data_IF_416571772826
#
_entry.id   IF_416571772826
#
_cell.length_a   1.000
_cell.length_b   1.000
_cell.length_c   1.000
_cell.angle_alpha   90.00
_cell.angle_beta   90.00
_cell.angle_gamma   90.00
#
_symmetry.space_group_name_H-M   'P 1'
#
loop_
_entity.id
_entity.type
_entity.pdbx_description
1 polymer ?
#
# COMPACT_ATOMS: atom_id res chain seq x y z
N UNK A 1 0.06 -12.31 42.71
CA UNK A 1 0.63 -11.87 41.43
C UNK A 1 1.98 -11.03 41.99
N UNK A 2 3.09 -10.84 40.99
CA UNK A 2 4.02 -9.95 40.96
C UNK A 2 4.33 -9.27 40.42
N UNK A 3 4.50 -7.70 41.32
CA UNK A 3 4.39 -6.75 40.26
C UNK A 3 5.64 -5.70 40.34
N UNK A 4 5.52 -5.55 38.89
CA UNK A 4 6.51 -4.65 39.02
C UNK A 4 6.90 -3.46 38.80
N UNK A 5 7.42 -2.08 38.50
CA UNK A 5 7.34 -0.77 38.31
C UNK A 5 7.95 -0.11 38.00
N UNK A 6 7.61 0.61 36.82
CA UNK A 6 8.76 1.68 36.40
C UNK A 6 8.37 3.00 35.54
N UNK A 7 8.93 4.37 36.22
CA UNK A 7 8.33 5.33 36.04
C UNK A 7 9.06 5.94 34.79
N UNK A 8 8.21 6.17 33.67
CA UNK A 8 8.27 7.22 32.27
C UNK A 8 8.34 8.75 32.75
N UNK A 9 9.65 9.08 32.53
CA UNK A 9 9.86 10.50 32.88
C UNK A 9 9.40 11.46 31.35
N UNK A 10 8.87 12.50 31.10
CA UNK A 10 8.64 12.83 29.81
C UNK A 10 9.62 14.43 30.05
N UNK A 11 10.17 15.10 28.73
CA UNK A 11 10.98 15.87 28.70
C UNK A 11 10.07 16.87 27.74
N UNK A 12 9.18 17.72 28.32
CA UNK A 12 8.38 18.92 27.66
C UNK A 12 9.11 20.10 26.73
N UNK A 13 10.69 19.99 26.38
CA UNK A 13 11.22 20.64 25.60
C UNK A 13 11.13 19.91 24.22
N UNK A 14 10.89 18.44 24.54
CA UNK A 14 11.14 17.74 23.13
C UNK A 14 9.88 17.35 22.28
N UNK A 15 9.42 17.48 21.43
CA UNK A 15 8.12 17.60 20.81
C UNK A 15 7.22 16.41 21.15
N UNK A 16 8.15 15.30 20.88
CA UNK A 16 7.29 13.87 20.43
C UNK A 16 6.67 13.35 22.01
N UNK A 17 7.73 13.79 23.24
CA UNK A 17 7.77 13.48 24.69
C UNK A 17 6.66 14.75 25.31
N UNK A 18 6.42 16.10 24.37
CA UNK A 18 4.96 16.48 25.15
C UNK A 18 4.06 15.56 24.30
N UNK A 19 4.22 15.65 23.02
CA UNK A 19 3.02 15.55 22.31
C UNK A 19 2.46 13.91 23.05
N UNK A 20 3.51 12.99 23.01
CA UNK A 20 2.97 11.81 24.06
C UNK A 20 2.24 12.22 25.45
N UNK A 21 2.59 13.30 26.62
CA UNK A 21 2.39 13.64 27.48
C UNK A 21 1.04 14.13 27.60
N UNK A 22 0.88 15.08 26.76
CA UNK A 22 -0.43 15.97 26.62
C UNK A 22 -1.50 14.56 26.06
N UNK A 23 -1.50 13.55 25.15
CA UNK A 23 -2.41 12.23 25.07
C UNK A 23 -2.48 11.52 26.32
N UNK A 24 -1.55 11.35 27.32
CA UNK A 24 -1.27 10.24 28.32
C UNK A 24 -2.34 10.93 29.62
N UNK A 25 -2.30 12.56 29.17
CA UNK A 25 -3.35 13.75 30.28
C UNK A 25 -5.02 13.91 29.38
N UNK A 26 -5.07 13.51 28.59
CA UNK A 26 -6.03 13.62 27.56
C UNK A 26 -7.70 13.35 28.36
N UNK A 27 -8.77 14.19 27.73
CA UNK A 27 -9.96 13.57 28.85
C UNK A 27 -10.30 12.08 27.94
N UNK A 28 -10.04 11.95 26.70
CA UNK A 28 -10.46 10.55 25.99
C UNK A 28 -9.45 9.72 26.70
N UNK A 29 -8.62 9.63 27.26
CA UNK A 29 -7.72 8.64 27.99
C UNK A 29 -8.59 8.51 29.64
N UNK A 30 -8.74 9.46 29.65
CA UNK A 30 -9.83 8.98 31.27
C UNK A 30 -11.08 8.85 30.93
N UNK A 31 -11.77 9.49 30.40
CA UNK A 31 -13.18 8.57 30.05
C UNK A 31 -12.88 7.10 29.35
N UNK A 32 -12.13 6.76 28.41
CA UNK A 32 -11.69 5.50 27.40
C UNK A 32 -11.39 4.76 28.06
N UNK A 33 -10.53 4.68 29.03
CA UNK A 33 -9.38 3.65 29.78
C UNK A 33 -9.69 3.61 31.22
N UNK A 34 -9.37 2.47 31.84
CA UNK A 34 -9.93 1.83 33.03
C UNK A 34 -8.20 2.89 34.12
N UNK A 35 -7.46 3.49 33.62
CA UNK A 35 -6.38 4.04 33.91
C UNK A 35 -5.41 4.78 32.99
N UNK A 36 -4.88 5.36 33.45
CA UNK A 36 -3.66 5.57 32.56
C UNK A 36 -2.29 4.52 32.40
N UNK A 37 -2.24 3.73 32.91
CA UNK A 37 -1.22 2.60 33.30
C UNK A 37 -2.19 1.75 32.36
N UNK A 38 -3.25 1.66 32.39
CA UNK A 38 -4.28 0.44 30.91
C UNK A 38 -3.65 0.77 29.73
N UNK A 39 -3.93 2.11 29.67
CA UNK A 39 -4.02 2.98 28.11
C UNK A 39 -2.12 3.16 27.66
N UNK A 40 -1.22 3.02 28.82
CA UNK A 40 0.24 2.96 28.34
C UNK A 40 0.41 1.59 28.11
N UNK A 41 -0.18 0.44 28.80
CA UNK A 41 0.10 -1.17 28.44
C UNK A 41 -0.21 -1.37 27.42
N UNK A 42 -1.72 -1.12 26.84
CA UNK A 42 -2.11 -1.18 25.87
C UNK A 42 -1.19 -0.26 24.14
N UNK A 43 -0.82 0.50 24.70
CA UNK A 43 0.13 1.59 23.61
C UNK A 43 1.36 0.93 23.33
N UNK A 44 1.87 0.16 24.27
CA UNK A 44 3.01 -0.43 24.34
C UNK A 44 2.95 -1.83 23.47
N UNK A 45 2.17 -2.59 23.89
CA UNK A 45 2.10 -3.89 23.07
C UNK A 45 1.47 -3.53 21.72
N UNK A 46 0.34 -2.55 21.44
CA UNK A 46 0.30 -2.00 20.37
C UNK A 46 1.33 -1.83 19.59
N UNK A 47 1.99 -0.97 19.58
CA UNK A 47 3.20 -0.80 19.10
C UNK A 47 3.92 -1.51 18.58
N UNK A 48 4.39 -2.11 19.64
CA UNK A 48 5.24 -3.26 20.01
C UNK A 48 4.84 -4.69 18.64
N UNK A 49 3.67 -4.83 18.85
CA UNK A 49 2.98 -6.32 18.09
C UNK A 49 3.12 -5.26 16.12
N UNK A 50 2.89 -4.33 16.39
CA UNK A 50 2.68 -3.72 14.82
C UNK A 50 3.98 -3.35 14.31
N UNK A 51 5.25 -2.92 15.32
CA UNK A 51 6.85 -2.87 14.56
C UNK A 51 6.92 -3.96 14.21
N UNK A 52 6.34 -5.54 14.96
CA UNK A 52 6.76 -6.64 14.55
C UNK A 52 6.27 -6.92 13.32
N UNK A 53 4.75 -7.17 13.09
CA UNK A 53 4.11 -7.46 12.28
C UNK A 53 4.89 -6.56 10.82
N UNK A 54 5.00 -5.24 11.17
CA UNK A 54 5.46 -3.98 9.78
C UNK A 54 6.95 -4.88 9.47
N UNK A 55 8.02 -5.44 10.32
CA UNK A 55 9.27 -5.82 10.28
C UNK A 55 9.29 -7.00 9.46
N UNK A 56 8.62 -7.89 9.85
CA UNK A 56 8.01 -9.17 9.55
C UNK A 56 6.99 -9.45 8.45
N UNK A 57 6.39 -7.95 7.38
CA UNK A 57 5.45 -8.00 6.25
C UNK A 57 6.74 -8.02 5.03
N UNK A 58 6.34 -9.04 4.02
CA UNK A 58 7.32 -9.48 3.11
C UNK A 58 6.98 -8.01 2.17
N UNK A 59 5.99 -7.70 2.54
CA UNK A 59 5.30 -7.00 1.64
C UNK A 59 5.31 -4.77 1.96
N UNK A 60 6.30 -4.60 3.20
CA UNK A 60 6.18 -3.26 2.95
C UNK A 60 7.99 -2.99 2.76
N UNK A 61 8.84 -4.08 2.06
CA UNK A 61 9.51 -3.63 0.86
C UNK A 61 8.96 -3.40 -0.59
N UNK A 62 7.86 -4.35 -0.46
CA UNK A 62 7.24 -4.18 -1.93
C UNK A 62 6.29 -2.66 -2.25
N UNK A 63 6.45 -2.28 -1.41
CA UNK A 63 6.27 -0.51 -2.37
C UNK A 63 6.93 -0.01 -3.90
N UNK A 64 7.87 -0.48 -3.75
CA UNK A 64 8.93 0.02 -4.79
C UNK A 64 9.25 -1.34 -5.35
N UNK A 65 9.24 -2.62 -5.11
CA UNK A 65 8.68 -3.81 -5.86
C UNK A 65 7.30 -3.95 -6.55
N UNK A 66 6.30 -3.73 -6.01
CA UNK A 66 5.03 -3.61 -6.49
C UNK A 66 4.78 -2.64 -7.94
N UNK A 67 5.55 -0.82 -7.53
CA UNK A 67 5.82 -0.28 -8.44
C UNK A 67 6.38 -0.70 -9.36
N UNK A 68 7.69 -1.40 -9.64
CA UNK A 68 8.28 -2.14 -10.21
C UNK A 68 7.95 -3.13 -10.93
N UNK A 69 7.15 -3.84 -10.20
CA UNK A 69 5.92 -5.36 -11.02
C UNK A 69 5.00 -4.63 -11.68
N UNK A 70 4.64 -3.37 -11.51
CA UNK A 70 3.31 -2.74 -12.08
C UNK A 70 4.12 -2.32 -13.21
N UNK A 71 4.93 -1.49 -13.19
CA UNK A 71 5.81 -1.27 -14.28
C UNK A 71 6.02 -1.97 -15.57
N UNK A 72 6.72 -3.25 -15.35
CA UNK A 72 7.28 -4.24 -15.77
C UNK A 72 6.03 -5.15 -16.52
N UNK A 73 4.44 -4.81 -16.07
CA UNK A 73 3.49 -5.15 -16.71
C UNK A 73 2.75 -4.51 -17.87
N UNK A 74 2.99 -3.09 -17.56
CA UNK A 74 2.92 -2.72 -18.38
C UNK A 74 3.55 -1.95 -19.71
N UNK A 75 5.17 -2.56 -19.58
CA UNK A 75 6.30 -2.13 -20.37
C UNK A 75 5.72 -3.99 -21.14
N UNK A 76 5.45 -4.87 -20.95
CA UNK A 76 5.04 -6.05 -21.81
C UNK A 76 3.86 -6.20 -22.52
N UNK A 77 3.17 -5.59 -21.46
CA UNK A 77 1.83 -5.12 -22.60
C UNK A 77 1.68 -4.27 -23.67
N UNK A 78 2.48 -3.18 -23.58
CA UNK A 78 3.19 -2.27 -24.63
C UNK A 78 4.13 -2.93 -25.93
N UNK A 79 5.19 -3.80 -25.34
CA UNK A 79 5.67 -4.48 -26.35
C UNK A 79 4.60 -5.04 -27.26
N UNK A 80 3.52 -6.00 -26.90
CA UNK A 80 2.78 -7.37 -27.17
C UNK A 80 1.84 -6.25 -28.34
N UNK A 81 1.44 -4.73 -27.59
CA UNK A 81 -0.05 -4.25 -28.19
C UNK A 81 0.81 -4.10 -30.05
N UNK A 82 2.35 -3.37 -29.45
CA UNK A 82 2.94 -3.32 -30.68
C UNK A 82 3.75 -4.27 -32.14
N UNK A 83 3.93 -5.46 -31.24
CA UNK A 83 3.74 -6.42 -31.98
C UNK A 83 3.00 -6.70 -32.39
N UNK A 84 1.53 -6.76 -32.35
CA UNK A 84 0.53 -7.30 -33.32
C UNK A 84 -0.53 -6.29 -33.81
N UNK A 85 -0.18 -5.36 -33.93
CA UNK A 85 -0.37 -3.84 -34.74
C UNK A 85 -0.32 -4.27 -36.53
N UNK A 86 1.17 -4.39 -36.65
CA UNK A 86 1.29 -4.79 -38.34
C UNK A 86 0.13 -5.97 -38.55
N UNK A 87 0.53 -7.14 -37.97
CA UNK A 87 -0.58 -8.17 -38.29
C UNK A 87 -1.67 -7.98 -38.47
N UNK A 88 -2.42 -7.20 -37.40
CA UNK A 88 -3.45 -6.58 -37.48
C UNK A 88 -4.17 -5.76 -38.73
N UNK A 89 -3.19 -4.69 -39.03
CA UNK A 89 -3.61 -3.93 -40.02
C UNK A 89 -3.61 -4.83 -41.52
N UNK A 90 -2.08 -5.67 -41.09
CA UNK A 90 -2.46 -6.52 -42.54
C UNK A 90 -4.24 -7.45 -42.54
N UNK A 91 -4.33 -7.82 -41.91
CA UNK A 91 -5.13 -8.20 -41.99
C UNK A 91 -6.79 -7.72 -42.14
N UNK A 92 -6.78 -6.72 -41.75
CA UNK A 92 -7.97 -5.64 -42.16
C UNK A 92 -7.61 -4.98 -43.44
N UNK A 93 -6.62 -4.71 -43.78
CA UNK A 93 -6.45 -4.25 -45.50
C UNK A 93 -7.01 -5.52 -46.32
N UNK A 94 -6.41 -6.45 -46.29
CA UNK A 94 -7.11 -7.90 -46.60
C UNK A 94 -8.44 -8.30 -47.10
N UNK A 95 -8.82 -8.11 -45.77
CA UNK A 95 -10.62 -7.50 -45.73
C UNK A 95 -10.87 -6.79 -45.97
N UNK A 96 -10.91 -5.43 -46.25
CA UNK A 96 -11.19 -4.69 -47.59
C UNK A 96 -10.72 -4.72 -48.92
N UNK A 97 -10.14 -5.43 -49.20
CA UNK A 97 -9.75 -5.89 -50.37
C UNK A 97 -10.41 -6.48 -50.93
N UNK A 98 -10.75 -8.03 -49.74
CA UNK A 98 -11.52 -8.99 -50.14
C UNK A 98 -13.03 -8.30 -50.77
N UNK A 99 -13.29 -7.59 -49.77
CA UNK A 99 -14.60 -6.76 -50.15
C UNK A 99 -14.85 -6.08 -51.10
N UNK A 100 -14.13 -5.44 -51.45
CA UNK A 100 -14.19 -4.71 -52.43
C UNK A 100 -14.14 -5.35 -53.68
N UNK A 101 -13.47 -7.05 -54.35
CA UNK A 101 -13.36 -7.62 -55.10
C UNK A 101 -14.59 -8.51 -55.39
N UNK A 102 -15.24 -8.64 -53.89
CA UNK A 102 -16.58 -9.23 -53.95
C UNK A 102 -17.45 -8.50 -54.58
N UNK A 103 -17.53 -7.48 -54.02
CA UNK A 103 -18.48 -6.34 -54.71
C UNK A 103 -18.12 -5.85 -56.23
N UNK A 104 -17.30 -6.04 -57.21
CA UNK A 104 -16.59 -5.87 -58.75
C UNK A 104 -17.42 -7.17 -59.12
N UNK A 105 -17.42 -8.25 -58.34
CA UNK A 105 -17.87 -9.52 -58.95
C UNK A 105 -19.24 -9.63 -59.01
N UNK A 106 -20.21 -9.10 -58.11
CA UNK A 106 -21.38 -9.18 -58.60
C UNK A 106 -22.25 -8.05 -58.99
N UNK A 107 -21.62 -7.21 -59.82
CA UNK A 107 -22.11 -6.23 -60.90
C UNK A 107 -22.32 -6.60 -62.47
#
# INVERSE_FOLDING_TARGET
MATKNHNIRFNLSKEDELRAWEKLHSKEVEQMFKSKNSFVLQAINYYYDRYLATKDDPYLETREKEDAFVERIADMLDQKVLCNIPALAGMYLMQQQAFVSASMQSG
#
